data_IF_940365567094
#
_entry.id   IF_940365567094
#
_cell.length_a   1.000
_cell.length_b   1.000
_cell.length_c   1.000
_cell.angle_alpha   90.00
_cell.angle_beta   90.00
_cell.angle_gamma   90.00
#
_symmetry.space_group_name_H-M   'P 1'
#
loop_
_entity.id
_entity.type
_entity.pdbx_description
1 polymer ?
#
# COMPACT_ATOMS: atom_id res chain seq x y z
N UNK A 1 18.13 12.27 -0.02
CA UNK A 1 16.88 11.19 0.46
C UNK A 1 15.55 11.86 -0.06
N UNK A 2 14.91 13.05 0.09
CA UNK A 2 13.78 13.18 -0.34
C UNK A 2 13.58 13.27 -1.87
N UNK A 3 14.63 13.75 -2.39
CA UNK A 3 14.42 13.74 -4.08
C UNK A 3 14.18 12.34 -4.90
N UNK A 4 15.01 11.28 -3.84
CA UNK A 4 14.84 9.88 -4.41
C UNK A 4 13.83 9.28 -4.37
N UNK A 5 13.16 9.58 -2.44
CA UNK A 5 12.05 8.74 -2.46
C UNK A 5 10.82 9.47 -2.86
N UNK A 6 10.82 10.97 -3.55
CA UNK A 6 10.05 11.86 -3.97
C UNK A 6 9.53 11.29 -5.48
N UNK A 7 10.96 11.08 -6.17
CA UNK A 7 10.53 10.80 -7.78
C UNK A 7 10.87 9.45 -8.09
N UNK A 8 11.48 8.47 -7.60
CA UNK A 8 11.50 7.17 -8.02
C UNK A 8 10.49 6.23 -6.76
N UNK A 9 10.10 6.77 -5.88
CA UNK A 9 9.54 5.89 -4.96
C UNK A 9 7.96 6.72 -5.00
N UNK A 10 7.47 7.79 -5.56
CA UNK A 10 6.17 8.50 -5.60
C UNK A 10 5.72 8.55 -7.41
N UNK A 11 6.54 9.32 -7.58
CA UNK A 11 6.60 9.88 -8.58
C UNK A 11 6.57 9.09 -10.17
N UNK A 12 6.81 7.52 -10.07
CA UNK A 12 7.10 6.74 -11.18
C UNK A 12 5.81 5.93 -11.25
N UNK A 13 5.16 5.10 -9.83
CA UNK A 13 4.03 4.95 -9.71
C UNK A 13 2.72 5.48 -9.84
N UNK A 14 3.17 7.01 -9.61
CA UNK A 14 2.03 8.48 -10.01
C UNK A 14 1.97 7.96 -11.50
N UNK A 15 2.86 8.21 -12.69
CA UNK A 15 3.12 7.98 -13.98
C UNK A 15 1.95 6.93 -14.39
N UNK A 16 2.29 5.82 -13.81
CA UNK A 16 1.41 4.63 -14.03
C UNK A 16 -0.05 4.74 -13.78
N UNK A 17 -0.14 5.08 -12.63
CA UNK A 17 -1.76 5.27 -12.16
C UNK A 17 -2.36 6.30 -12.93
N UNK A 18 -1.93 7.44 -13.55
CA UNK A 18 -2.45 7.97 -14.12
C UNK A 18 -2.64 8.13 -15.75
N UNK A 19 -1.56 6.99 -16.17
CA UNK A 19 -1.71 6.30 -17.18
C UNK A 19 -2.76 5.46 -17.59
N UNK A 20 -2.91 4.30 -16.38
CA UNK A 20 -4.00 3.75 -16.26
C UNK A 20 -5.26 3.97 -16.05
N UNK A 21 -5.64 5.01 -14.92
CA UNK A 21 -6.77 5.39 -15.10
C UNK A 21 -7.29 5.97 -16.11
N UNK A 22 -7.19 5.93 -17.73
CA UNK A 22 -7.35 6.22 -18.86
C UNK A 22 -7.98 4.95 -19.37
N UNK A 23 -7.14 3.66 -19.26
CA UNK A 23 -7.41 2.51 -19.55
C UNK A 23 -8.48 1.58 -18.84
N UNK A 24 -8.73 1.50 -17.34
CA UNK A 24 -9.40 1.39 -16.53
C UNK A 24 -10.72 2.14 -15.84
N UNK A 25 -11.65 1.25 -15.58
CA UNK A 25 -12.96 2.05 -15.01
C UNK A 25 -12.00 2.64 -13.09
N UNK A 26 -13.18 3.92 -12.63
CA UNK A 26 -13.23 4.23 -11.36
C UNK A 26 -12.50 3.12 -10.04
N UNK A 27 -13.56 2.11 -10.63
CA UNK A 27 -13.70 1.09 -9.30
C UNK A 27 -12.57 0.24 -9.60
N UNK A 28 -11.46 -0.23 -10.70
CA UNK A 28 -10.54 -0.77 -10.41
C UNK A 28 -9.40 0.12 -9.56
N UNK A 29 -9.63 1.36 -10.04
CA UNK A 29 -8.43 2.39 -9.79
C UNK A 29 -8.27 2.80 -8.60
N UNK A 30 -9.46 2.84 -7.44
CA UNK A 30 -9.73 2.73 -5.90
C UNK A 30 -9.25 1.59 -5.19
N UNK A 31 -8.72 0.40 -5.90
CA UNK A 31 -8.28 -1.00 -5.29
C UNK A 31 -6.45 -0.99 -5.17
N UNK A 32 -6.15 0.13 -5.65
CA UNK A 32 -4.45 0.31 -5.95
C UNK A 32 -4.29 0.57 -4.52
N UNK A 33 -4.82 2.02 -3.60
CA UNK A 33 -4.73 3.14 -2.77
C UNK A 33 -4.98 1.61 -1.36
N UNK A 34 -5.86 0.85 -1.57
CA UNK A 34 -6.30 -0.36 -0.95
C UNK A 34 -5.00 -1.33 -0.69
N UNK A 35 -4.19 -1.90 -1.87
CA UNK A 35 -3.56 -2.54 -1.59
C UNK A 35 -2.10 -2.16 -1.02
N UNK A 36 -1.74 -0.98 -1.35
CA UNK A 36 -0.62 -0.50 -0.84
C UNK A 36 0.10 -0.91 0.94
N UNK A 37 -0.85 -0.38 1.96
CA UNK A 37 -0.58 -0.76 3.00
C UNK A 37 -0.89 -2.23 3.23
N UNK A 38 -1.63 -3.13 2.35
CA UNK A 38 -1.66 -4.40 2.80
C UNK A 38 -0.05 -4.92 2.22
N UNK A 39 0.64 -4.27 1.23
CA UNK A 39 1.54 -4.90 0.43
C UNK A 39 2.78 -4.73 1.33
N UNK A 40 3.14 -3.44 1.89
CA UNK A 40 3.70 -2.92 2.47
C UNK A 40 4.68 -4.01 3.83
N UNK A 41 3.67 -4.30 4.98
CA UNK A 41 3.80 -5.27 5.47
C UNK A 41 4.23 -6.59 5.24
N UNK A 42 3.68 -7.16 3.97
CA UNK A 42 3.88 -8.40 3.29
C UNK A 42 5.23 -8.47 3.00
N UNK A 43 5.79 -7.31 2.08
CA UNK A 43 7.17 -7.05 1.14
C UNK A 43 8.16 -7.43 2.04
N UNK A 44 7.79 -6.75 3.66
CA UNK A 44 8.96 -6.41 4.20
C UNK A 44 8.88 -7.63 4.92
N UNK A 45 8.07 -8.44 5.11
CA UNK A 45 8.15 -9.71 5.82
C UNK A 45 8.95 -10.88 4.89
N UNK A 46 8.78 -10.56 3.75
CA UNK A 46 9.81 -11.49 2.61
C UNK A 46 10.76 -11.49 2.41
N UNK A 47 10.88 -9.60 1.99
CA UNK A 47 12.57 -9.60 1.26
C UNK A 47 13.23 -9.50 2.87
N UNK A 48 13.32 -8.97 3.91
CA UNK A 48 13.64 -8.87 4.99
C UNK A 48 14.14 -9.86 6.00
N UNK A 49 13.22 -11.09 5.75
CA UNK A 49 12.76 -12.17 6.81
C UNK A 49 13.15 -11.84 8.08
N UNK A 50 13.42 -10.98 8.67
CA UNK A 50 13.07 -10.37 10.16
C UNK A 50 11.58 -10.95 10.68
N UNK A 51 11.94 -12.01 11.11
CA UNK A 51 10.78 -12.51 12.32
C UNK A 51 10.26 -11.09 12.66
N UNK A 52 8.77 -11.28 12.27
CA UNK A 52 7.79 -9.81 12.57
C UNK A 52 8.25 -9.66 14.17
N UNK A 53 9.00 -8.55 14.64
CA UNK A 53 8.92 -8.35 15.72
C UNK A 53 7.33 -7.93 16.61
N UNK A 54 7.76 -7.81 17.86
CA UNK A 54 6.29 -7.38 18.61
C UNK A 54 5.66 -5.89 18.40
N UNK A 55 6.62 -5.42 17.71
CA UNK A 55 6.18 -3.97 17.04
C UNK A 55 5.88 -3.90 16.00
N UNK A 56 6.63 -4.80 14.87
CA UNK A 56 5.80 -4.93 13.86
C UNK A 56 4.69 -5.45 13.63
N UNK A 57 4.17 -6.60 14.41
CA UNK A 57 3.28 -7.13 14.60
C UNK A 57 2.10 -6.59 14.77
N UNK A 58 2.29 -4.87 16.09
CA UNK A 58 1.20 -4.69 16.57
C UNK A 58 0.99 -3.63 15.25
N UNK A 59 2.20 -3.45 14.79
CA UNK A 59 2.16 -2.11 13.67
C UNK A 59 1.63 -2.61 12.09
N UNK A 60 1.06 -3.85 11.76
CA UNK A 60 0.61 -4.70 11.13
C UNK A 60 -0.46 -5.11 10.83
N UNK A 61 -1.09 -5.38 12.55
CA UNK A 61 -2.36 -5.93 13.25
C UNK A 61 -3.14 -4.59 12.85
N UNK A 62 -2.48 -3.36 12.98
CA UNK A 62 -3.20 -2.16 13.09
C UNK A 62 -3.44 -1.38 11.64
N UNK A 63 -2.57 -1.61 11.08
CA UNK A 63 -2.99 -1.66 9.43
C UNK A 63 -4.07 -2.05 9.09
N UNK A 64 -4.14 -3.43 9.03
CA UNK A 64 -5.39 -4.28 8.54
C UNK A 64 -6.19 -4.07 9.13
N UNK A 65 -6.29 -4.15 10.39
CA UNK A 65 -7.36 -3.77 11.13
C UNK A 65 -8.22 -2.72 10.51
N UNK A 66 -7.17 -1.69 10.20
CA UNK A 66 -8.03 -0.20 9.78
C UNK A 66 -8.28 -0.18 8.43
N UNK A 67 -7.80 -0.87 7.67
CA UNK A 67 -7.56 -1.13 6.04
C UNK A 67 -9.54 -1.86 6.16
N UNK A 68 -9.35 -3.10 6.87
CA UNK A 68 -10.49 -3.62 6.88
C UNK A 68 -11.84 -2.74 7.56
N UNK A 69 -11.73 -2.14 8.50
CA UNK A 69 -12.78 -1.48 9.34
C UNK A 69 -13.14 -0.44 7.73
N UNK A 70 -12.37 0.15 7.26
CA UNK A 70 -12.81 1.08 6.27
C UNK A 70 -13.34 0.54 5.77
N UNK A 71 -13.01 -0.78 5.05
CA UNK A 71 -13.34 -1.47 4.16
C UNK A 71 -14.44 -1.86 4.33
N UNK A 72 -15.59 -1.80 5.45
CA UNK A 72 -16.89 -2.41 6.01
C UNK A 72 -17.07 -0.81 6.51
N UNK A 73 -17.08 0.14 6.72
CA UNK A 73 -17.85 1.40 6.60
C UNK A 73 -17.71 1.95 5.30
N UNK A 74 -17.16 1.77 4.66
CA UNK A 74 -17.48 2.64 3.14
C UNK A 74 -18.56 1.61 1.83
N UNK A 75 -19.26 0.59 2.92
CA UNK A 75 -20.08 -0.50 2.05
C UNK A 75 -21.33 0.39 2.83
#
# INVERSE_FOLDING_TARGET
MILVLGIIQLGVPYIFYTTAIKHVTALDAIIFPVIEPILNPILVFFILGEALGPWAFLGGSLVLGSVVFRGILKK
#
